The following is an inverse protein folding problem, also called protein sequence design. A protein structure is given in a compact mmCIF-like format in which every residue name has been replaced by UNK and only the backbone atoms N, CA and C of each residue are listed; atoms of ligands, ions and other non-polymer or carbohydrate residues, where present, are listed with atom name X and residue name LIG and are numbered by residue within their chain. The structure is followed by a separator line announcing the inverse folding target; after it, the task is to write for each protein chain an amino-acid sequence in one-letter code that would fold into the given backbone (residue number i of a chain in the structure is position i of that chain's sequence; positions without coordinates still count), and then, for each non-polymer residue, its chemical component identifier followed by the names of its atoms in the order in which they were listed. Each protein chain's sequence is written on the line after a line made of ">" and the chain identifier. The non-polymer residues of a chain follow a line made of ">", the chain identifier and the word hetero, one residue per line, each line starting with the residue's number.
data_IF_716502705651
#
_entry.id   IF_716502705651
#
_cell.length_a   1.000
_cell.length_b   1.000
_cell.length_c   1.000
_cell.angle_alpha   90.00
_cell.angle_beta   90.00
_cell.angle_gamma   90.00
#
_symmetry.space_group_name_H-M   'P 1'
#
loop_
_entity.id
_entity.type
_entity.pdbx_description
1 polymer ?
#
# COMPACT_ATOMS: atom_id res chain seq x y z
N UNK A 1 9.70 -0.38 19.79
CA UNK A 1 9.61 -0.23 18.20
C UNK A 1 8.85 1.40 17.93
N UNK A 2 9.46 2.40 17.40
CA UNK A 2 8.98 3.63 16.62
C UNK A 2 7.14 3.17 15.95
N UNK A 3 6.02 4.21 17.02
CA UNK A 3 5.08 4.32 16.61
C UNK A 3 4.78 4.56 14.82
N UNK A 4 3.90 3.61 14.50
CA UNK A 4 3.47 3.79 12.84
C UNK A 4 3.13 5.49 12.97
N UNK A 5 3.19 5.77 11.63
CA UNK A 5 2.75 7.10 11.10
C UNK A 5 0.84 6.97 11.21
N UNK A 6 0.31 6.06 11.19
CA UNK A 6 -0.98 6.30 11.47
C UNK A 6 -1.38 7.15 12.19
N UNK A 7 -1.93 8.43 11.69
CA UNK A 7 -3.27 8.95 12.42
C UNK A 7 -4.64 8.68 13.18
N UNK A 8 -5.32 7.69 12.75
CA UNK A 8 -6.22 6.69 13.21
C UNK A 8 -5.62 5.63 13.49
N UNK A 9 -5.90 5.02 15.02
CA UNK A 9 -5.06 3.86 15.95
C UNK A 9 -5.93 2.80 15.72
N UNK A 10 -6.34 2.44 15.09
CA UNK A 10 -7.56 1.60 15.47
C UNK A 10 -7.19 0.49 15.11
N UNK A 11 -6.27 0.03 14.27
CA UNK A 11 -5.30 -0.91 13.91
C UNK A 11 -4.27 -1.32 14.94
N UNK A 12 -3.46 -0.49 15.80
CA UNK A 12 -2.47 -0.33 16.53
C UNK A 12 -3.09 -1.40 17.59
N UNK A 13 -4.30 -0.20 18.28
CA UNK A 13 -5.32 -0.60 19.71
C UNK A 13 -6.09 -1.89 19.53
N UNK A 14 -6.27 -2.39 18.59
CA UNK A 14 -6.56 -3.76 18.54
C UNK A 14 -5.86 -4.88 18.13
N UNK A 15 -4.23 -4.75 18.27
CA UNK A 15 -3.20 -5.84 18.18
C UNK A 15 -3.15 -6.66 19.16
N UNK A 16 -2.61 -8.23 19.10
CA UNK A 16 -2.95 -8.93 20.17
C UNK A 16 -1.80 -8.07 21.91
N UNK A 17 -2.04 -8.87 22.49
CA UNK A 17 -1.60 -8.67 24.08
C UNK A 17 0.33 -8.64 23.54
N UNK A 18 1.01 -8.24 23.56
CA UNK A 18 2.33 -8.23 23.47
C UNK A 18 3.01 -9.31 24.30
N UNK A 19 2.58 -10.08 24.94
CA UNK A 19 2.91 -11.83 24.92
C UNK A 19 2.67 -12.62 24.40
N UNK A 20 1.46 -12.35 23.22
CA UNK A 20 1.13 -13.25 22.54
C UNK A 20 1.33 -13.20 20.54
N UNK A 21 2.43 -11.58 20.94
CA UNK A 21 3.48 -11.52 19.80
C UNK A 21 3.94 -12.54 18.98
N UNK A 22 4.34 -12.55 17.84
CA UNK A 22 5.84 -13.05 17.97
C UNK A 22 6.74 -12.60 17.85
N UNK A 23 8.02 -13.29 18.05
CA UNK A 23 9.51 -12.64 18.11
C UNK A 23 9.80 -12.62 17.37
N UNK A 24 10.37 -11.11 16.97
CA UNK A 24 10.26 -10.36 15.48
C UNK A 24 11.91 -10.07 15.27
N UNK A 25 12.73 -11.18 14.60
CA UNK A 25 14.13 -11.28 14.46
C UNK A 25 14.62 -10.53 13.03
N UNK A 26 14.83 -9.36 13.22
CA UNK A 26 15.74 -8.48 12.36
C UNK A 26 17.16 -8.34 12.37
N UNK A 27 17.84 -9.63 12.85
CA UNK A 27 19.09 -10.11 12.54
C UNK A 27 19.85 -9.73 11.36
N UNK A 28 19.13 -9.49 10.23
CA UNK A 28 20.02 -9.88 8.79
C UNK A 28 20.16 -8.81 8.40
N UNK A 29 21.76 -8.37 8.08
CA UNK A 29 21.68 -7.05 7.32
C UNK A 29 20.60 -6.36 6.45
N UNK A 30 19.72 -6.98 5.19
CA UNK A 30 18.90 -6.51 4.42
C UNK A 30 17.54 -6.07 5.50
N UNK A 31 17.80 -6.65 6.51
CA UNK A 31 16.44 -6.35 7.11
C UNK A 31 16.37 -5.14 8.74
N UNK A 32 17.22 -4.41 8.07
CA UNK A 32 17.69 -2.87 8.91
C UNK A 32 16.60 -1.83 8.11
N UNK A 33 15.19 -2.09 8.62
CA UNK A 33 14.63 -1.30 7.12
C UNK A 33 14.63 0.50 8.31
N UNK A 34 14.42 1.67 7.68
CA UNK A 34 14.28 2.94 8.81
C UNK A 34 13.11 2.93 9.37
N UNK A 35 12.75 3.63 10.35
CA UNK A 35 11.49 3.72 11.53
C UNK A 35 10.16 3.84 10.93
N UNK A 36 10.24 4.15 9.49
CA UNK A 36 9.06 4.89 8.86
C UNK A 36 9.27 3.89 7.16
N UNK A 37 8.49 3.87 6.65
CA UNK A 37 8.91 3.45 5.28
C UNK A 37 7.40 3.45 4.45
N UNK A 38 6.96 3.82 3.49
CA UNK A 38 5.88 3.60 2.39
C UNK A 38 6.20 3.01 1.26
N UNK A 39 4.98 1.91 1.18
CA UNK A 39 5.73 0.83 0.16
C UNK A 39 5.71 1.54 -0.90
N UNK A 40 4.45 2.28 -1.40
CA UNK A 40 4.35 2.78 -2.79
C UNK A 40 5.74 3.97 -3.37
N UNK A 41 6.20 4.42 -1.94
CA UNK A 41 7.37 5.42 -2.12
C UNK A 41 8.86 4.26 -2.79
N UNK A 42 8.76 3.21 -1.77
CA UNK A 42 10.01 2.32 -1.68
C UNK A 42 9.84 1.78 -3.53
N UNK A 43 8.97 1.48 -3.49
CA UNK A 43 8.65 0.28 -5.01
C UNK A 43 8.25 1.04 -6.33
N UNK A 44 7.77 2.58 -6.17
CA UNK A 44 6.93 3.04 -7.63
C UNK A 44 8.33 4.20 -7.76
N UNK A 45 7.55 5.14 -6.77
CA UNK A 45 8.72 6.80 -6.75
C UNK A 45 9.81 6.60 -7.04
N UNK A 46 10.85 5.69 -5.92
CA UNK A 46 12.34 5.31 -6.25
C UNK A 46 12.57 5.05 -7.51
N UNK A 47 11.87 4.00 -7.63
CA UNK A 47 12.30 3.36 -8.94
C UNK A 47 11.87 4.80 -10.20
N UNK A 48 10.96 5.33 -10.17
CA UNK A 48 11.11 6.35 -11.28
C UNK A 48 11.91 7.15 -11.50
N UNK A 49 12.62 7.68 -9.83
CA UNK A 49 13.65 8.48 -9.79
C UNK A 49 14.53 8.21 -9.97
N UNK A 50 14.86 6.79 -10.04
CA UNK A 50 16.49 5.97 -10.53
C UNK A 50 16.28 5.92 -12.08
N UNK A 51 15.19 6.30 -12.78
CA UNK A 51 15.23 6.66 -13.86
C UNK A 51 14.59 5.41 -15.11
N UNK A 52 14.27 4.66 -13.90
CA UNK A 52 13.35 3.43 -14.16
C UNK A 52 11.79 3.93 -14.84
N UNK A 53 11.60 4.74 -15.02
CA UNK A 53 9.89 5.37 -14.90
C UNK A 53 9.05 4.51 -16.11
N UNK A 54 10.29 4.30 -17.46
CA UNK A 54 10.47 3.61 -18.92
C UNK A 54 9.76 2.03 -19.01
N UNK A 55 10.39 1.78 -17.46
CA UNK A 55 10.60 0.23 -17.56
C UNK A 55 9.15 -0.27 -17.40
N UNK A 56 8.49 -0.81 -17.76
CA UNK A 56 7.07 -2.03 -17.99
C UNK A 56 7.14 -2.30 -16.65
N UNK A 57 6.29 -2.37 -15.46
CA UNK A 57 5.64 -2.34 -14.32
C UNK A 57 4.40 -3.29 -13.88
N UNK A 58 3.59 -2.89 -14.95
CA UNK A 58 2.37 -4.11 -14.95
C UNK A 58 1.91 -4.41 -16.19
N UNK A 59 1.71 -5.46 -16.34
CA UNK A 59 1.12 -6.15 -17.66
C UNK A 59 -0.15 -6.97 -17.65
N UNK A 60 -1.40 -6.75 -18.14
CA UNK A 60 -2.72 -7.37 -18.30
C UNK A 60 -2.94 -7.36 -19.81
N UNK A 61 -3.98 -8.01 -19.97
CA UNK A 61 -4.45 -8.32 -21.59
C UNK A 61 -4.82 -7.81 -22.67
N UNK A 62 -4.78 -6.08 -21.43
CA UNK A 62 -5.50 -4.94 -22.99
C UNK A 62 -4.37 -3.89 -22.21
N UNK A 63 -3.56 -3.85 -21.46
CA UNK A 63 -2.68 -2.71 -21.09
C UNK A 63 -1.78 -3.47 -20.65
N UNK A 64 -0.45 -2.51 -21.17
CA UNK A 64 0.82 -2.40 -20.22
C UNK A 64 1.32 -1.31 -19.47
N UNK A 65 1.64 -1.03 -17.82
CA UNK A 65 1.89 0.40 -17.61
C UNK A 65 3.40 0.07 -17.25
N UNK A 66 3.48 1.28 -17.54
CA UNK A 66 5.44 1.52 -17.01
C UNK A 66 5.43 2.15 -15.65
N UNK A 67 6.91 1.74 -14.71
CA UNK A 67 7.02 2.60 -13.02
C UNK A 67 5.78 4.20 -13.30
N UNK A 68 6.13 4.94 -14.14
CA UNK A 68 6.17 5.93 -14.17
C UNK A 68 4.37 6.19 -14.22
N UNK A 69 3.89 5.32 -15.09
CA UNK A 69 2.39 4.83 -15.30
C UNK A 69 2.02 4.79 -14.06
N UNK A 70 2.18 3.47 -13.51
CA UNK A 70 1.34 3.10 -12.21
C UNK A 70 1.51 4.29 -11.21
N UNK A 71 2.45 4.57 -10.95
CA UNK A 71 3.06 5.90 -10.21
C UNK A 71 1.55 6.87 -10.23
N UNK A 72 1.99 7.46 -11.52
CA UNK A 72 1.08 8.50 -11.91
C UNK A 72 -0.71 8.33 -11.23
N UNK A 73 -1.07 6.81 -11.82
CA UNK A 73 -2.41 6.29 -11.18
C UNK A 73 -2.59 6.35 -9.71
N UNK A 74 -1.94 5.55 -8.89
CA UNK A 74 -1.30 5.93 -7.67
C UNK A 74 -1.46 6.93 -7.19
N UNK A 75 -0.97 7.61 -7.44
CA UNK A 75 -0.81 9.30 -6.91
C UNK A 75 -2.20 10.22 -7.42
N UNK A 76 -3.19 9.83 -8.29
CA UNK A 76 -4.57 10.71 -8.42
C UNK A 76 -5.51 9.73 -7.73
N UNK A 77 -5.39 8.17 -7.24
CA UNK A 77 -6.41 7.56 -6.67
C UNK A 77 -5.89 7.84 -5.06
N UNK A 78 -4.39 7.85 -4.73
CA UNK A 78 -4.58 8.08 -3.38
C UNK A 78 -4.78 10.03 -2.76
N UNK A 79 -4.67 10.95 -3.90
CA UNK A 79 -5.15 12.23 -3.98
C UNK A 79 -6.77 12.26 -3.85
N UNK A 80 -7.27 11.68 -4.67
CA UNK A 80 -8.82 11.45 -4.49
C UNK A 80 -9.46 11.26 -3.14
N UNK A 81 -8.52 9.68 -2.14
CA UNK A 81 -9.05 9.02 -1.39
C UNK A 81 -8.55 10.35 0.05
N UNK A 82 -7.90 11.42 -0.26
CA UNK A 82 -7.19 12.13 0.85
C UNK A 82 -8.17 13.65 0.99
N UNK A 83 -8.10 14.21 0.03
CA UNK A 83 -8.62 14.91 -0.75
C UNK A 83 -10.16 15.25 -0.88
N UNK A 84 -10.72 14.20 -1.31
CA UNK A 84 -12.18 14.02 -1.78
C UNK A 84 -13.20 13.46 -0.79
N UNK A 85 -12.54 12.32 -0.38
CA UNK A 85 -12.99 11.11 0.64
C UNK A 85 -12.73 11.82 1.77
N UNK A 86 -11.84 12.45 2.48
CA UNK A 86 -11.06 12.79 3.98
C UNK A 86 -10.58 11.76 4.41
N UNK A 87 -9.84 10.72 3.61
CA UNK A 87 -8.54 9.49 4.48
C UNK A 87 -7.42 10.05 4.87
N UNK A 88 -7.47 9.70 6.10
CA UNK A 88 -6.54 9.81 7.06
C UNK A 88 -5.44 8.63 7.31
N UNK A 89 -4.47 8.78 7.90
CA UNK A 89 -3.30 7.68 7.52
C UNK A 89 -3.71 6.86 8.90
N UNK A 90 -4.05 5.56 8.49
CA UNK A 90 -4.26 4.38 8.97
C UNK A 90 -5.76 4.37 8.91
N UNK A 91 -6.66 4.46 8.24
CA UNK A 91 -8.39 4.12 7.94
C UNK A 91 -7.80 3.08 7.17
N UNK A 92 -8.70 1.99 6.90
CA UNK A 92 -8.81 0.84 6.50
C UNK A 92 -9.60 0.96 5.14
N UNK A 93 -9.24 0.58 3.98
CA UNK A 93 -10.20 0.43 2.50
C UNK A 93 -10.23 -0.96 2.41
N UNK A 94 -11.31 -0.95 1.80
CA UNK A 94 -12.09 -2.42 1.56
C UNK A 94 -11.77 -2.74 -0.23
N UNK A 95 -10.63 -3.64 -0.58
CA UNK A 95 -10.59 -3.65 -2.14
C UNK A 95 -10.92 -4.87 -2.33
N UNK A 96 -11.70 -4.89 -3.02
CA UNK A 96 -12.50 -5.81 -4.06
C UNK A 96 -12.89 -6.22 -5.25
N UNK A 97 -11.94 -7.02 -6.03
CA UNK A 97 -12.02 -6.87 -7.71
C UNK A 97 -11.42 -8.37 -7.95
N UNK A 98 -11.55 -8.52 -9.18
CA UNK A 98 -10.17 -9.40 -9.74
C UNK A 98 -8.89 -8.93 -9.84
N UNK A 99 -8.12 -10.01 -10.13
CA UNK A 99 -6.57 -10.03 -10.37
C UNK A 99 -6.34 -8.84 -11.77
N UNK A 100 -6.07 -7.38 -11.39
CA UNK A 100 -6.28 -6.64 -12.94
C UNK A 100 -5.76 -5.41 -12.05
N UNK A 101 -4.67 -4.93 -13.30
CA UNK A 101 -3.91 -3.89 -13.33
C UNK A 101 -4.69 -2.52 -12.40
N UNK A 102 -5.82 -2.33 -12.54
CA UNK A 102 -7.10 -1.60 -11.63
C UNK A 102 -6.63 -1.55 -10.33
N UNK A 103 -7.02 -3.27 -10.15
CA UNK A 103 -6.58 -3.05 -7.96
C UNK A 103 -5.42 -3.21 -7.90
N UNK A 104 -4.51 -3.26 -8.70
CA UNK A 104 -2.80 -3.16 -8.44
C UNK A 104 -2.45 -1.70 -7.88
N UNK A 105 -3.24 -0.82 -9.12
CA UNK A 105 -3.03 0.97 -8.93
C UNK A 105 -4.07 0.93 -7.55
N UNK A 106 -5.16 0.37 -7.02
CA UNK A 106 -6.03 0.76 -6.20
C UNK A 106 -5.06 0.40 -4.90
N UNK A 107 -4.58 -0.71 -4.80
CA UNK A 107 -3.58 -0.64 -3.56
C UNK A 107 -2.67 0.07 -3.58
N UNK A 108 -1.28 0.32 -4.64
CA UNK A 108 -0.61 1.55 -4.29
C UNK A 108 -1.25 2.39 -4.07
N UNK A 109 -2.36 3.18 -4.55
CA UNK A 109 -3.35 4.55 -4.34
C UNK A 109 -3.56 4.27 -2.43
N UNK A 110 -4.18 3.58 -2.09
CA UNK A 110 -4.17 3.56 -0.31
C UNK A 110 -2.88 3.27 0.24
N UNK A 111 -2.14 2.40 -0.05
CA UNK A 111 -0.78 2.90 0.58
C UNK A 111 -0.14 3.89 0.48
N UNK A 112 0.08 4.32 -0.43
CA UNK A 112 0.52 5.96 -0.56
C UNK A 112 0.07 7.01 0.37
N UNK A 113 -1.53 7.04 0.59
CA UNK A 113 -2.44 7.96 0.75
C UNK A 113 -1.81 7.44 2.43
N UNK A 114 -1.26 6.30 2.80
CA UNK A 114 -0.95 5.90 4.63
C UNK A 114 -2.36 5.17 5.08
N UNK A 115 -2.91 4.65 4.14
CA UNK A 115 -4.37 4.05 4.66
C UNK A 115 -3.80 2.43 4.14
N UNK A 116 -4.65 1.44 4.78
CA UNK A 116 -4.83 -0.01 4.96
C UNK A 116 -5.36 -0.65 3.93
N UNK A 117 -5.10 -1.23 2.78
CA UNK A 117 -5.45 -2.14 2.11
C UNK A 117 -6.24 -3.30 2.58
N UNK A 118 -7.37 -3.17 2.73
CA UNK A 118 -7.76 -4.71 2.86
C UNK A 118 -8.20 -5.57 2.02
N UNK A 119 -7.28 -6.28 1.58
CA UNK A 119 -8.03 -7.13 0.18
C UNK A 119 -8.86 -8.23 0.55
N UNK A 120 -9.94 -8.30 -0.30
CA UNK A 120 -11.18 -9.54 -0.40
C UNK A 120 -11.01 -10.37 -1.50
N UNK A 121 -11.36 -11.56 -1.12
CA UNK A 121 -11.72 -12.71 -2.22
C UNK A 121 -13.05 -12.12 -2.77
N UNK A 122 -12.65 -12.03 -3.75
CA UNK A 122 -14.15 -11.11 -5.07
C UNK A 122 -15.38 -12.40 -5.14
N UNK A 123 -15.44 -13.57 -4.66
CA UNK A 123 -15.82 -14.63 -4.95
C UNK A 123 -16.46 -14.87 -3.55
N UNK A 124 -15.88 -14.79 -2.35
CA UNK A 124 -16.53 -14.46 -0.77
C UNK A 124 -18.16 -13.66 -1.19
N UNK A 125 -18.98 -14.67 -0.52
CA UNK A 125 -20.50 -13.77 -0.54
C UNK A 125 -20.48 -13.75 1.05
N UNK A 126 -21.35 -12.76 1.30
CA UNK A 126 -22.37 -12.37 2.72
C UNK A 126 -23.37 -13.09 2.68
N UNK A 127 -23.33 -14.13 3.84
CA UNK A 127 -24.34 -15.13 4.10
C UNK A 127 -25.36 -14.30 4.56
#
# INVERSE_FOLDING_TARGET
>A
MTPSAHVDTFARDHLPAAADLPELLFELPELQFPPRLNAATELLAKRVAAGDGDRPCVIGESVRWTYAELLARANRIARVLVEDLGLVPGNRVLLRGANSPALAACWFGVVKAGGIAVGTMPLLRAR
#
